data_IF_270546836444
#
_entry.id   IF_270546836444
#
_cell.length_a   1.000
_cell.length_b   1.000
_cell.length_c   1.000
_cell.angle_alpha   90.00
_cell.angle_beta   90.00
_cell.angle_gamma   90.00
#
_symmetry.space_group_name_H-M   'P 1'
#
loop_
_entity.id
_entity.type
_entity.pdbx_description
1 polymer ?
#
# COMPACT_ATOMS: atom_id res chain seq x y z
N UNK A 1 -5.11 -14.34 -11.95
CA UNK A 1 -5.87 -15.56 -12.20
C UNK A 1 -5.26 -15.57 -14.11
N UNK A 2 -4.60 -14.77 -14.61
CA UNK A 2 -3.77 -14.44 -15.72
C UNK A 2 -2.96 -15.16 -15.88
N UNK A 3 -2.33 -16.09 -15.07
CA UNK A 3 -1.58 -17.55 -15.48
C UNK A 3 -1.92 -18.98 -15.50
N UNK A 4 -2.64 -18.80 -15.33
CA UNK A 4 -3.63 -19.91 -15.23
C UNK A 4 -4.82 -20.35 -15.90
N UNK A 5 -5.74 -19.12 -16.46
CA UNK A 5 -6.78 -19.19 -17.10
C UNK A 5 -6.94 -19.03 -18.86
N UNK A 6 -5.23 -17.73 -19.14
CA UNK A 6 -5.40 -17.56 -20.31
C UNK A 6 -4.82 -18.74 -21.57
N UNK A 7 -3.60 -19.63 -21.09
CA UNK A 7 -3.00 -20.42 -21.68
C UNK A 7 -3.80 -21.54 -22.02
N UNK A 8 -3.82 -21.57 -23.34
CA UNK A 8 -4.71 -22.93 -23.80
C UNK A 8 -4.17 -24.24 -23.33
N UNK A 9 -3.40 -24.28 -22.71
CA UNK A 9 -2.59 -25.61 -22.29
C UNK A 9 -2.91 -25.73 -20.66
N UNK A 10 -3.36 -24.57 -20.42
CA UNK A 10 -3.54 -23.84 -18.65
C UNK A 10 -2.39 -24.31 -17.85
N UNK A 11 -1.12 -24.33 -18.68
CA UNK A 11 -0.12 -24.15 -17.97
C UNK A 11 0.56 -23.29 -18.23
N UNK A 12 1.57 -22.28 -17.06
CA UNK A 12 2.47 -21.13 -17.28
C UNK A 12 3.68 -21.43 -17.93
N UNK A 13 4.29 -22.14 -18.62
CA UNK A 13 5.57 -22.68 -19.04
C UNK A 13 5.06 -23.47 -20.21
N UNK A 14 6.42 -23.28 -21.35
CA UNK A 14 6.67 -23.87 -22.15
C UNK A 14 7.07 -25.57 -21.82
N UNK A 15 6.94 -26.43 -23.45
CA UNK A 15 7.41 -27.74 -22.99
C UNK A 15 8.38 -28.06 -22.79
N UNK A 16 9.67 -27.14 -23.01
CA UNK A 16 10.92 -27.41 -22.16
C UNK A 16 10.97 -26.45 -21.29
N UNK A 17 10.09 -26.31 -20.31
CA UNK A 17 9.60 -25.41 -18.87
C UNK A 17 10.35 -24.06 -18.83
N UNK A 18 10.32 -23.71 -19.95
CA UNK A 18 10.62 -21.76 -19.98
C UNK A 18 9.42 -21.07 -19.96
N UNK A 19 9.59 -19.98 -19.29
CA UNK A 19 8.36 -19.24 -19.62
C UNK A 19 7.99 -18.56 -21.03
N UNK A 20 7.40 -19.26 -21.45
CA UNK A 20 6.96 -17.96 -22.78
C UNK A 20 7.20 -16.59 -22.96
N UNK A 21 7.06 -15.57 -23.71
CA UNK A 21 7.20 -14.15 -23.56
C UNK A 21 5.92 -13.69 -23.41
N UNK A 22 5.01 -14.05 -23.91
CA UNK A 22 3.40 -13.54 -24.04
C UNK A 22 3.07 -14.11 -22.31
N UNK A 23 3.90 -14.93 -21.03
CA UNK A 23 3.74 -14.82 -20.13
C UNK A 23 4.57 -13.77 -19.40
N UNK A 24 5.73 -13.24 -19.75
CA UNK A 24 6.11 -12.78 -18.72
C UNK A 24 5.97 -11.48 -17.83
N UNK A 25 4.73 -10.67 -18.27
CA UNK A 25 3.82 -9.50 -17.93
C UNK A 25 2.80 -10.46 -16.87
N UNK A 26 2.30 -11.13 -16.99
CA UNK A 26 2.06 -12.05 -16.23
C UNK A 26 2.01 -12.37 -15.37
N UNK A 27 3.20 -12.76 -15.05
CA UNK A 27 4.36 -13.39 -13.97
C UNK A 27 4.98 -12.45 -13.09
N UNK A 28 4.91 -10.66 -14.08
CA UNK A 28 5.08 -9.78 -13.07
C UNK A 28 4.29 -9.27 -11.98
N UNK A 29 2.64 -9.26 -12.86
CA UNK A 29 1.84 -9.03 -11.99
C UNK A 29 1.06 -10.64 -11.20
N UNK A 30 1.86 -10.90 -11.49
CA UNK A 30 1.13 -12.42 -10.43
C UNK A 30 1.87 -11.75 -8.81
N UNK A 31 3.50 -11.80 -9.17
CA UNK A 31 4.34 -11.11 -8.46
C UNK A 31 3.67 -10.33 -7.43
N UNK A 32 3.35 -9.33 -8.00
CA UNK A 32 2.29 -7.85 -6.91
C UNK A 32 1.77 -9.16 -5.88
N UNK A 33 0.59 -9.74 -6.47
CA UNK A 33 -0.67 -9.92 -5.69
C UNK A 33 -0.15 -11.00 -5.04
N UNK A 34 1.16 -11.79 -5.48
CA UNK A 34 1.94 -12.53 -4.09
C UNK A 34 2.41 -11.87 -2.90
N UNK A 35 2.79 -10.86 -3.24
CA UNK A 35 3.21 -9.86 -1.81
C UNK A 35 1.95 -9.29 -1.09
N UNK A 36 1.62 -9.00 -1.79
CA UNK A 36 -0.28 -8.50 -1.17
C UNK A 36 -0.51 -9.95 0.12
N UNK A 37 -0.74 -11.18 -0.82
CA UNK A 37 -1.35 -11.95 -0.32
C UNK A 37 -0.19 -12.40 0.94
N UNK A 38 0.69 -12.34 0.83
CA UNK A 38 1.82 -13.02 2.12
C UNK A 38 1.91 -11.61 2.96
N UNK A 39 1.75 -10.17 2.47
CA UNK A 39 1.20 -9.49 3.59
C UNK A 39 0.11 -9.57 4.61
N UNK A 40 -1.15 -10.27 4.06
CA UNK A 40 -2.29 -10.34 4.32
C UNK A 40 -2.57 -11.97 5.23
N UNK A 41 -1.45 -12.59 4.59
CA UNK A 41 -1.45 -13.86 5.46
C UNK A 41 -0.16 -13.76 6.87
N UNK A 42 0.34 -13.03 6.83
CA UNK A 42 0.94 -12.58 8.05
C UNK A 42 0.63 -11.67 8.64
N UNK A 43 0.17 -10.83 8.53
CA UNK A 43 -0.94 -9.65 9.13
C UNK A 43 -1.85 -11.10 10.22
N UNK A 44 -3.00 -11.75 9.33
CA UNK A 44 -3.30 -12.36 9.96
C UNK A 44 -2.72 -13.71 11.16
N UNK A 45 -1.56 -13.94 10.94
CA UNK A 45 -0.77 -14.75 11.71
C UNK A 45 0.00 -13.56 13.24
N UNK A 46 -0.06 -12.61 12.56
CA UNK A 46 0.73 -11.90 14.07
C UNK A 46 -0.73 -11.65 14.61
N UNK A 47 -1.62 -11.13 14.44
CA UNK A 47 -2.57 -10.91 14.82
C UNK A 47 -3.36 -11.93 15.92
N UNK A 48 -2.90 -13.31 15.30
CA UNK A 48 -3.07 -14.82 16.75
C UNK A 48 -1.65 -14.84 17.39
N UNK A 49 -0.55 -14.39 16.54
CA UNK A 49 0.44 -14.88 17.68
C UNK A 49 1.47 -13.68 18.55
N UNK A 50 1.12 -12.67 18.21
CA UNK A 50 1.69 -11.39 18.69
C UNK A 50 1.19 -10.96 19.72
N UNK A 51 1.82 -11.22 20.66
CA UNK A 51 0.76 -10.36 22.22
C UNK A 51 1.19 -8.65 21.90
N UNK A 52 2.03 -8.48 21.60
CA UNK A 52 2.41 -6.87 21.75
C UNK A 52 2.07 -6.20 20.24
N UNK A 53 0.99 -5.27 20.76
CA UNK A 53 0.38 -4.68 19.83
C UNK A 53 1.54 -3.38 19.10
N UNK A 54 1.90 -3.22 19.94
CA UNK A 54 3.20 -2.36 18.97
C UNK A 54 4.04 -3.22 18.36
N UNK A 55 4.42 -3.46 18.69
CA UNK A 55 5.32 -5.03 17.72
C UNK A 55 4.60 -5.90 16.57
N UNK A 56 3.02 -6.19 16.98
CA UNK A 56 2.25 -6.29 15.96
C UNK A 56 1.99 -5.71 14.70
N UNK A 57 1.98 -4.38 15.10
CA UNK A 57 1.36 -3.39 13.96
C UNK A 57 3.02 -2.79 13.46
N UNK A 58 4.13 -2.76 13.98
CA UNK A 58 5.61 -2.22 13.57
C UNK A 58 5.62 -3.38 12.26
N UNK A 59 5.35 -4.72 12.73
CA UNK A 59 5.37 -6.00 11.36
C UNK A 59 4.67 -5.67 10.21
N UNK A 60 3.54 -5.49 11.02
CA UNK A 60 2.44 -5.25 9.40
C UNK A 60 2.63 -4.25 8.47
N UNK A 61 2.90 -3.31 9.15
CA UNK A 61 3.40 -1.62 8.25
C UNK A 61 4.45 -2.11 7.97
N UNK A 62 5.92 -2.52 8.20
CA UNK A 62 6.96 -3.33 7.61
C UNK A 62 6.71 -3.97 6.46
N UNK A 63 5.85 -5.08 6.12
CA UNK A 63 5.41 -5.63 5.47
C UNK A 63 4.56 -5.15 4.21
N UNK A 64 3.50 -4.31 4.93
CA UNK A 64 2.77 -3.19 3.69
C UNK A 64 4.20 -2.49 2.69
N UNK A 65 5.28 -1.92 4.14
CA UNK A 65 5.75 -1.06 3.24
C UNK A 65 7.06 -2.33 2.24
N UNK A 66 6.88 -3.23 2.32
CA UNK A 66 7.55 -4.26 1.26
C UNK A 66 6.76 -4.42 0.05
N UNK A 67 5.73 -4.73 0.43
CA UNK A 67 4.33 -4.88 -0.98
C UNK A 67 4.20 -3.32 -1.76
N UNK A 68 3.98 -2.27 -0.82
CA UNK A 68 3.62 -1.18 -1.65
C UNK A 68 5.08 -0.99 -2.66
N UNK A 69 6.41 -1.26 -1.72
CA UNK A 69 7.60 -1.22 -2.47
C UNK A 69 8.07 -1.73 -4.18
N UNK A 70 7.46 -3.00 -3.17
CA UNK A 70 7.84 -3.96 -4.75
C UNK A 70 6.91 -3.70 -5.66
N UNK A 71 5.28 -3.23 -5.36
CA UNK A 71 4.57 -2.91 -6.69
C UNK A 71 4.86 -1.75 -7.24
N UNK A 72 5.66 -0.52 -6.33
CA UNK A 72 5.99 0.66 -7.35
C UNK A 72 7.30 -0.20 -8.37
N UNK A 73 8.03 -0.74 -7.20
CA UNK A 73 9.46 -1.61 -8.81
C UNK A 73 8.47 -1.88 -9.53
N UNK A 74 7.55 -2.71 -9.47
CA UNK A 74 7.49 -3.50 -10.74
C UNK A 74 6.76 -2.75 -11.53
N UNK A 75 5.95 -1.87 -11.17
CA UNK A 75 4.99 -0.63 -12.29
C UNK A 75 5.77 -0.13 -12.90
N UNK A 76 7.46 0.36 -12.24
CA UNK A 76 8.39 1.44 -12.48
C UNK A 76 9.16 0.64 -13.52
N UNK A 77 9.53 -0.54 -13.07
CA UNK A 77 10.36 -1.74 -13.98
C UNK A 77 9.30 -2.22 -14.92
N UNK A 78 8.26 -2.27 -15.19
CA UNK A 78 7.12 -3.39 -16.02
C UNK A 78 7.99 -3.34 -17.61
N UNK A 79 7.59 -4.59 -18.05
CA UNK A 79 8.32 -4.80 -19.22
C UNK A 79 7.38 -4.07 -20.63
N UNK A 80 6.19 -4.01 -20.37
CA UNK A 80 5.33 -3.74 -21.48
C UNK A 80 4.71 -1.98 -21.54
N UNK A 81 4.63 -1.20 -20.01
CA UNK A 81 4.03 -0.35 -20.09
C UNK A 81 4.64 1.31 -19.74
N UNK A 82 5.52 1.23 -20.29
CA UNK A 82 6.31 2.79 -20.32
C UNK A 82 6.00 4.02 -20.77
N UNK A 83 5.04 3.59 -22.29
CA UNK A 83 4.88 4.32 -23.55
C UNK A 83 3.92 4.67 -23.91
N UNK A 84 3.20 5.49 -24.29
CA UNK A 84 2.05 5.59 -24.75
C UNK A 84 1.10 6.27 -24.09
N UNK A 85 -0.46 5.98 -24.10
CA UNK A 85 -1.71 6.43 -23.10
C UNK A 85 -1.35 5.80 -21.99
N UNK A 86 -1.52 4.15 -21.84
CA UNK A 86 -0.93 3.09 -21.08
C UNK A 86 -0.29 3.66 -19.85
N UNK A 87 1.32 4.00 -20.66
CA UNK A 87 2.16 5.10 -19.56
C UNK A 87 2.27 6.12 -18.74
N UNK A 88 1.10 6.77 -19.31
CA UNK A 88 0.86 7.75 -18.80
C UNK A 88 0.01 7.75 -17.40
N UNK A 89 -1.36 6.53 -17.57
CA UNK A 89 -2.23 6.17 -16.47
C UNK A 89 -0.87 5.26 -15.52
N UNK A 90 -0.30 4.51 -15.69
CA UNK A 90 0.67 4.04 -14.93
C UNK A 90 1.57 4.85 -14.08
N UNK A 91 1.72 5.86 -14.71
CA UNK A 91 3.41 7.04 -14.43
C UNK A 91 2.29 7.64 -13.04
N UNK A 92 0.97 8.27 -13.33
CA UNK A 92 0.26 8.65 -12.29
C UNK A 92 -0.07 7.62 -11.28
N UNK A 93 -0.31 6.52 -11.27
CA UNK A 93 -0.38 5.43 -10.37
C UNK A 93 0.69 5.19 -9.78
N UNK A 94 1.91 5.30 -9.94
CA UNK A 94 2.99 4.82 -9.59
C UNK A 94 3.02 6.01 -8.41
N UNK A 95 2.91 7.24 -8.54
CA UNK A 95 2.66 8.63 -7.69
C UNK A 95 2.07 7.86 -6.42
N UNK A 96 0.63 7.97 -6.89
CA UNK A 96 0.04 7.05 -5.47
C UNK A 96 0.31 5.90 -4.90
N UNK A 97 1.20 4.90 -5.57
CA UNK A 97 1.37 3.75 -4.84
C UNK A 97 2.88 4.56 -4.13
N UNK A 98 3.34 5.61 -4.56
CA UNK A 98 5.08 6.28 -3.78
C UNK A 98 4.33 6.77 -2.32
N UNK A 99 3.21 7.31 -2.74
CA UNK A 99 2.47 8.33 -1.42
C UNK A 99 2.63 7.10 -0.52
N UNK A 100 1.38 6.35 -1.08
CA UNK A 100 1.23 5.08 -0.29
C UNK A 100 2.23 4.62 0.85
N UNK A 101 3.28 4.28 -0.19
CA UNK A 101 4.78 3.33 0.46
C UNK A 101 4.88 4.36 1.39
N UNK A 102 5.87 5.64 1.50
CA UNK A 102 5.82 6.84 1.95
C UNK A 102 5.32 6.84 3.52
N UNK A 103 3.71 6.80 3.56
CA UNK A 103 2.88 7.14 4.45
C UNK A 103 2.82 5.60 5.26
N UNK A 104 3.04 4.32 4.45
CA UNK A 104 3.10 3.15 5.17
C UNK A 104 4.64 3.12 5.93
N UNK A 105 5.40 3.34 6.20
CA UNK A 105 6.79 3.40 6.52
C UNK A 105 6.95 4.45 7.46
N UNK A 106 6.44 5.86 7.04
CA UNK A 106 6.35 6.70 8.45
C UNK A 106 5.17 6.14 9.73
N UNK A 107 4.30 5.19 9.24
CA UNK A 107 4.01 4.70 10.58
C UNK A 107 4.59 3.88 11.48
N UNK A 108 5.81 3.29 10.70
CA UNK A 108 6.64 2.28 11.70
C UNK A 108 6.95 4.03 12.95
N UNK A 109 8.12 4.68 12.54
CA UNK A 109 8.42 5.45 13.80
C UNK A 109 7.20 6.46 14.77
N UNK A 110 5.92 6.35 13.87
CA UNK A 110 5.06 7.00 14.14
C UNK A 110 3.73 6.87 13.96
N UNK A 111 3.25 5.87 15.36
CA UNK A 111 2.08 4.72 14.76
C UNK A 111 1.17 5.35 15.36
N UNK A 112 1.34 6.51 16.32
CA UNK A 112 -0.34 6.71 17.04
C UNK A 112 -0.38 8.51 15.94
N UNK A 113 0.28 8.52 14.88
CA UNK A 113 -0.17 9.81 13.97
C UNK A 113 -1.15 9.81 12.86
N UNK A 114 -2.49 10.37 13.66
CA UNK A 114 -3.57 10.28 13.31
C UNK A 114 -3.64 10.91 11.86
N UNK A 115 -2.80 11.80 11.30
CA UNK A 115 -2.95 12.32 9.79
C UNK A 115 -1.85 11.40 8.86
N UNK A 116 -0.65 10.71 9.32
CA UNK A 116 0.12 10.14 8.61
C UNK A 116 -1.32 8.97 8.24
N UNK A 117 -1.96 8.05 9.17
CA UNK A 117 -3.22 6.92 9.19
C UNK A 117 -4.01 7.75 7.84
N UNK A 118 -4.57 8.55 8.32
CA UNK A 118 -5.15 9.03 6.97
C UNK A 118 -4.71 9.90 5.69
N UNK A 119 -3.81 9.78 5.51
CA UNK A 119 -2.64 9.74 4.20
C UNK A 119 -3.17 8.73 3.76
N UNK A 120 -2.36 7.88 4.37
CA UNK A 120 -2.63 6.75 3.89
C UNK A 120 -4.01 5.76 3.62
N UNK A 121 -5.00 5.73 4.32
CA UNK A 121 -6.08 5.26 3.61
C UNK A 121 -6.82 6.17 2.50
N UNK A 122 -6.29 7.62 2.54
CA UNK A 122 -6.85 7.97 1.00
C UNK A 122 -5.86 7.74 -0.14
N UNK A 123 -4.48 7.58 0.24
CA UNK A 123 -3.82 7.11 -0.83
C UNK A 123 -4.20 5.43 -1.32
N UNK A 124 -4.54 4.81 -0.12
CA UNK A 124 -4.90 3.36 -1.04
C UNK A 124 -6.33 3.65 -1.58
N UNK A 125 -7.15 4.33 -1.01
CA UNK A 125 -8.43 4.71 -1.89
C UNK A 125 -8.61 4.96 -2.83
N UNK A 126 -7.78 5.64 -2.88
CA UNK A 126 -7.43 6.59 -4.53
C UNK A 126 -6.72 5.53 -5.50
N UNK A 127 -5.45 4.49 -4.80
CA UNK A 127 -5.41 4.01 -5.78
C UNK A 127 -5.52 2.85 -6.15
N UNK A 128 -7.37 2.64 -5.47
CA UNK A 128 -7.76 1.27 -5.63
C UNK A 128 -9.01 2.29 -6.73
N UNK A 129 -9.45 3.18 -6.82
CA UNK A 129 -10.41 3.81 -7.54
C UNK A 129 -9.48 3.93 -8.89
N UNK A 130 -8.26 4.68 -8.71
CA UNK A 130 -7.67 4.93 -10.10
C UNK A 130 -7.09 3.73 -11.13
N UNK A 131 -6.61 2.36 -10.46
CA UNK A 131 -7.10 1.16 -10.76
C UNK A 131 -8.41 0.86 -11.56
N UNK A 132 -9.37 1.38 -10.79
CA UNK A 132 -10.79 1.04 -11.87
C UNK A 132 -11.18 1.88 -12.49
N UNK A 133 -10.25 2.71 -12.76
CA UNK A 133 -10.47 4.15 -13.77
C UNK A 133 -9.92 3.16 -15.16
N UNK A 134 -8.61 2.84 -15.00
CA UNK A 134 -7.59 2.01 -16.13
C UNK A 134 -8.33 0.92 -16.51
N UNK A 135 -9.18 0.02 -15.71
CA UNK A 135 -9.38 -1.26 -16.22
C UNK A 135 -10.51 -0.33 -17.04
N UNK A 136 -11.77 0.30 -17.18
CA UNK A 136 -12.09 1.36 -17.81
C UNK A 136 -12.55 1.39 -19.18
N UNK A 137 -10.91 2.97 -18.68
CA UNK A 137 -10.34 3.79 -19.97
C UNK A 137 -9.84 3.34 -20.88
N UNK A 138 -8.61 2.15 -20.19
CA UNK A 138 -7.86 1.59 -21.59
C UNK A 138 -8.55 0.13 -22.46
N UNK A 139 -9.49 -0.81 -21.56
CA UNK A 139 -10.71 -1.71 -21.92
C UNK A 139 -11.40 -1.56 -22.60
N UNK A 140 -12.41 -0.17 -22.78
CA UNK A 140 -13.59 -0.15 -23.26
C UNK A 140 -13.62 0.87 -24.58
N UNK A 141 -13.94 0.09 -25.62
CA UNK A 141 -14.23 1.01 -26.93
C UNK A 141 -14.69 2.61 -26.94
N UNK A 142 -15.56 2.64 -26.29
CA UNK A 142 -16.29 3.90 -26.19
C UNK A 142 -15.44 4.95 -25.24
N UNK A 143 -15.07 5.06 -24.70
CA UNK A 143 -13.86 5.68 -23.28
C UNK A 143 -12.51 5.97 -24.12
N UNK A 144 -12.12 5.46 -25.35
CA UNK A 144 -10.53 5.63 -25.90
C UNK A 144 -10.76 7.28 -26.53
N UNK A 145 -9.99 7.90 -26.14
CA UNK A 145 -9.49 9.05 -26.66
C UNK A 145 -9.66 9.27 -28.10
N UNK A 146 -10.65 9.92 -28.99
CA UNK A 146 -10.26 10.39 -30.50
C UNK A 146 -8.82 10.57 -30.95
N UNK A 147 -8.63 9.67 -31.72
CA UNK A 147 -7.64 9.37 -32.70
C UNK A 147 -6.55 8.17 -32.21
N UNK A 148 -6.95 7.50 -31.52
CA UNK A 148 -6.41 6.17 -30.80
C UNK A 148 -7.08 4.89 -30.93
N UNK A 149 -7.04 3.61 -31.22
CA UNK A 149 -7.87 2.51 -31.09
C UNK A 149 -6.86 1.59 -30.25
N UNK A 150 -7.66 0.51 -30.01
CA UNK A 150 -7.19 -0.59 -29.49
C UNK A 150 -6.51 -1.84 -30.40
N UNK A 151 -5.52 -1.83 -30.25
CA UNK A 151 -4.41 -2.81 -31.04
C UNK A 151 -3.95 -4.15 -30.63
N UNK A 152 -3.74 -5.23 -30.76
CA UNK A 152 -3.82 -6.44 -30.39
C UNK A 152 -1.88 -6.64 -30.69
N UNK A 153 -1.19 -6.81 -29.65
CA UNK A 153 0.61 -6.99 -30.03
C UNK A 153 0.65 -8.17 -28.76
N UNK A 154 1.60 -8.21 -29.52
CA UNK A 154 2.27 -9.94 -28.29
C UNK A 154 1.28 -10.40 -26.93
N UNK A 155 0.13 -10.83 -27.91
CA UNK A 155 -0.55 -11.58 -27.31
C UNK A 155 -1.54 -10.73 -26.12
N UNK A 156 -1.23 -9.67 -25.90
CA UNK A 156 -2.04 -8.83 -25.11
C UNK A 156 -3.13 -7.49 -26.18
N UNK A 157 -3.80 -6.68 -25.60
CA UNK A 157 -4.80 -5.29 -25.90
C UNK A 157 -3.84 -4.28 -25.33
N UNK A 158 -3.46 -3.85 -26.49
CA UNK A 158 -2.76 -2.09 -26.26
C UNK A 158 -3.49 -0.74 -26.96
N UNK A 159 -3.08 0.15 -26.21
CA UNK A 159 -3.84 1.80 -26.99
C UNK A 159 -2.86 2.27 -27.38
N UNK A 160 -3.05 2.03 -28.94
CA UNK A 160 -1.93 2.98 -29.51
C UNK A 160 -3.23 4.12 -30.41
N UNK A 161 -1.88 5.15 -30.56
CA UNK A 161 -2.60 6.15 -31.32
C UNK A 161 -1.75 6.84 -32.63
N UNK A 162 -2.42 7.45 -33.68
CA UNK A 162 -2.22 7.17 -35.29
C UNK A 162 -1.68 8.10 -35.47
N UNK A 163 -1.12 9.52 -34.57
CA UNK A 163 -0.07 10.25 -34.69
C UNK A 163 0.13 10.80 -33.26
N UNK A 164 1.41 11.81 -33.16
CA UNK A 164 1.73 12.31 -31.89
C UNK A 164 0.71 13.52 -31.48
N UNK A 165 -0.09 14.01 -32.38
CA UNK A 165 -1.19 15.25 -32.11
C UNK A 165 -2.40 13.94 -31.01
N UNK A 166 -2.38 13.11 -31.84
CA UNK A 166 -3.31 12.10 -31.07
C UNK A 166 -2.88 12.00 -29.75
N UNK A 167 -1.53 11.28 -29.48
CA UNK A 167 -0.89 11.30 -28.40
C UNK A 167 -0.85 11.92 -27.34
N UNK A 168 -0.33 13.10 -27.55
CA UNK A 168 -0.50 14.10 -26.75
C UNK A 168 -2.16 15.19 -26.14
N UNK A 169 -2.53 14.95 -27.03
CA UNK A 169 -4.48 14.97 -26.45
C UNK A 169 -4.42 14.26 -25.48
N UNK A 170 -4.14 12.68 -26.01
CA UNK A 170 -4.56 11.68 -24.73
C UNK A 170 -4.21 11.60 -23.73
N UNK A 171 -2.96 11.68 -23.96
CA UNK A 171 -2.43 12.04 -22.48
C UNK A 171 -2.58 13.42 -21.52
N UNK A 172 -2.85 14.77 -22.11
CA UNK A 172 -3.55 16.02 -21.75
C UNK A 172 -4.84 14.88 -21.14
N UNK A 173 -5.93 14.76 -21.49
CA UNK A 173 -7.01 14.07 -21.09
C UNK A 173 -6.64 12.92 -20.00
N UNK A 174 -5.94 11.97 -20.00
CA UNK A 174 -5.83 11.08 -18.89
C UNK A 174 -5.04 12.48 -17.78
N UNK A 175 -4.13 13.27 -17.85
CA UNK A 175 -4.13 14.08 -16.56
C UNK A 175 -5.07 15.23 -16.16
N UNK A 176 -6.32 15.43 -17.03
CA UNK A 176 -7.55 16.47 -16.68
C UNK A 176 -8.41 15.23 -15.65
N UNK A 177 -8.29 14.00 -16.54
CA UNK A 177 -9.13 13.42 -16.12
C UNK A 177 -8.71 12.76 -13.94
N UNK A 178 -7.22 12.32 -14.03
CA UNK A 178 -6.28 12.05 -12.57
C UNK A 178 -6.78 13.93 -11.58
N UNK A 179 -6.68 14.68 -12.40
CA UNK A 179 -6.57 15.98 -11.42
C UNK A 179 -8.18 16.24 -11.14
N UNK A 180 -8.97 15.77 -12.00
CA UNK A 180 -10.73 15.77 -11.27
C UNK A 180 -11.28 14.53 -9.99
N UNK A 181 -10.55 13.50 -10.55
CA UNK A 181 -10.53 12.42 -9.92
C UNK A 181 -9.93 12.36 -8.20
N UNK A 182 -8.86 13.44 -7.74
CA UNK A 182 -7.75 14.15 -7.13
C UNK A 182 -8.57 14.92 -5.97
N UNK A 183 -9.46 15.91 -6.98
CA UNK A 183 -10.37 16.49 -6.47
C UNK A 183 -11.64 16.49 -5.66
N UNK A 184 -12.24 14.93 -6.73
CA UNK A 184 -13.67 14.72 -6.31
C UNK A 184 -13.06 13.83 -4.68
N UNK A 185 -12.30 13.11 -5.22
CA UNK A 185 -11.64 11.77 -3.59
C UNK A 185 -11.25 12.90 -2.49
N UNK A 186 -10.48 13.95 -2.90
CA UNK A 186 -10.74 15.00 -1.75
C UNK A 186 -11.61 15.19 -1.02
N UNK A 187 -12.77 15.45 -1.58
CA UNK A 187 -13.71 16.52 -1.10
C UNK A 187 -14.33 15.37 -0.58
N UNK A 188 -14.67 13.98 -1.09
CA UNK A 188 -15.19 12.96 -0.45
C UNK A 188 -15.02 13.09 0.70
N UNK A 189 -13.59 12.53 1.09
CA UNK A 189 -13.09 11.85 1.86
C UNK A 189 -12.89 12.94 3.17
N UNK A 190 -12.91 14.33 2.63
CA UNK A 190 -12.68 15.33 4.06
C UNK A 190 -14.38 15.71 4.22
N UNK A 191 -15.60 15.55 3.07
CA UNK A 191 -16.76 15.61 3.72
C UNK A 191 -17.37 14.73 4.74
N UNK A 192 -17.05 13.06 4.28
CA UNK A 192 -16.56 11.77 4.80
C UNK A 192 -16.42 11.82 6.46
N UNK A 193 -15.12 12.92 6.50
CA UNK A 193 -14.88 12.77 7.53
C UNK A 193 -15.22 13.70 8.33
N UNK A 194 -15.73 15.06 8.13
CA UNK A 194 -16.90 15.71 8.78
C UNK A 194 -17.74 15.65 8.96
N UNK A 195 -18.64 14.84 8.58
CA UNK A 195 -19.70 13.93 8.53
C UNK A 195 -19.49 12.80 9.79
N UNK A 196 -18.98 12.19 9.88
CA UNK A 196 -18.28 11.20 10.77
C UNK A 196 -18.43 12.03 12.18
N UNK A 197 -17.22 13.37 11.94
CA UNK A 197 -17.08 13.78 13.60
C UNK A 197 -18.29 14.26 13.65
N UNK A 198 -19.43 15.05 13.35
CA UNK A 198 -20.55 15.42 13.60
C UNK A 198 -21.33 14.78 14.12
N UNK A 199 -21.45 13.32 13.44
CA UNK A 199 -22.48 12.43 14.02
C UNK A 199 -21.82 11.56 14.93
N UNK A 200 -20.53 11.61 15.22
CA UNK A 200 -20.18 10.98 16.50
C UNK A 200 -19.84 11.82 17.48
N UNK A 201 -20.04 13.05 17.45
CA UNK A 201 -19.78 14.32 18.37
C UNK A 201 -21.37 14.43 18.99
N UNK A 202 -22.18 13.87 18.35
CA UNK A 202 -24.11 14.09 18.57
C UNK A 202 -24.27 12.93 19.49
N UNK A 203 -23.52 11.52 18.98
CA UNK A 203 -23.80 10.39 19.92
C UNK A 203 -23.12 10.49 21.04
N UNK A 204 -22.98 10.84 22.48
CA UNK A 204 -22.05 10.93 23.81
C UNK A 204 -21.85 10.12 24.35
N UNK A 205 -21.34 8.74 23.28
CA UNK A 205 -21.08 7.89 24.32
C UNK A 205 -19.72 6.92 23.74
N UNK A 206 -19.93 7.30 22.84
CA UNK A 206 -18.03 6.87 21.89
C UNK A 206 -16.87 7.58 22.25
N UNK A 207 -16.81 8.59 22.60
CA UNK A 207 -15.83 9.88 23.48
C UNK A 207 -15.01 9.02 24.60
N UNK A 208 -16.06 8.51 25.59
CA UNK A 208 -15.57 7.62 26.60
C UNK A 208 -14.94 6.29 26.25
N UNK A 209 -14.74 5.61 25.09
CA UNK A 209 -14.45 4.59 24.48
C UNK A 209 -13.21 5.19 24.34
N UNK A 210 -12.72 6.05 23.15
CA UNK A 210 -11.13 6.78 22.34
C UNK A 210 -10.78 7.28 23.95
N UNK A 211 -11.20 7.57 24.44
CA UNK A 211 -10.56 8.15 26.17
C UNK A 211 -9.92 6.96 26.86
N UNK A 212 -10.68 5.92 27.14
CA UNK A 212 -10.25 4.73 27.67
C UNK A 212 -9.33 3.74 26.60
N UNK A 213 -9.44 3.60 25.24
CA UNK A 213 -8.46 3.02 24.87
C UNK A 213 -7.15 3.75 25.03
N UNK A 214 -7.03 4.97 24.71
CA UNK A 214 -6.11 6.07 25.22
C UNK A 214 -5.27 5.59 26.90
N UNK A 215 -6.08 5.89 27.54
CA UNK A 215 -6.00 6.04 28.82
C UNK A 215 -5.20 4.31 29.06
N UNK A 216 -6.13 3.50 28.84
CA UNK A 216 -5.13 1.94 28.39
C UNK A 216 -4.05 1.77 27.86
N UNK A 217 -3.53 2.17 26.77
CA UNK A 217 -2.66 2.29 26.36
C UNK A 217 -1.03 2.69 27.17
N UNK A 218 -1.47 3.79 27.12
CA UNK A 218 -0.79 5.00 27.90
C UNK A 218 -0.26 4.34 29.67
N UNK A 219 -1.52 3.72 30.02
CA UNK A 219 -1.36 2.68 31.36
C UNK A 219 -0.12 1.48 30.93
N UNK A 220 -0.09 0.69 29.81
CA UNK A 220 0.41 -0.19 29.85
C UNK A 220 1.81 0.51 29.17
N UNK A 221 1.84 1.21 28.35
CA UNK A 221 3.25 2.15 28.49
C UNK A 221 3.69 2.41 29.73
N UNK A 222 3.30 3.25 30.77
CA UNK A 222 3.66 3.10 32.01
C UNK A 222 4.09 1.82 32.87
N UNK A 223 3.47 1.04 32.93
CA UNK A 223 3.88 -0.14 33.54
C UNK A 223 5.10 -0.72 32.78
N UNK A 224 5.23 -0.65 31.70
CA UNK A 224 6.54 -1.40 31.04
C UNK A 224 7.61 -0.56 31.31
N UNK A 225 7.26 0.90 31.34
CA UNK A 225 8.60 2.01 31.59
C UNK A 225 9.22 1.84 32.63
N UNK A 226 8.08 1.50 33.89
CA UNK A 226 8.27 1.22 35.35
C UNK A 226 9.06 -0.15 35.52
N UNK A 227 8.50 -1.35 34.94
CA UNK A 227 9.09 -2.19 34.85
C UNK A 227 11.20 -2.33 34.64
N UNK A 228 10.77 -1.84 33.35
CA UNK A 228 11.83 -1.03 32.70
C UNK A 228 13.18 -0.69 33.70
N UNK A 229 12.31 0.57 34.55
CA UNK A 229 13.39 1.19 35.30
C UNK A 229 13.65 0.18 36.42
N UNK A 230 12.46 -0.25 37.35
CA UNK A 230 13.07 -2.00 38.28
C UNK A 230 13.80 -2.55 38.00
N UNK A 231 14.14 -3.36 36.51
CA UNK A 231 15.15 -4.06 36.25
C UNK A 231 16.27 -3.40 36.35
N UNK A 232 16.09 -2.18 35.39
CA UNK A 232 17.52 -1.38 35.33
C UNK A 232 18.42 -1.28 36.97
N UNK A 233 17.35 -0.94 37.90
CA UNK A 233 17.70 -0.56 38.97
C UNK A 233 18.24 -1.55 39.77
N UNK A 234 17.39 -2.92 39.77
CA UNK A 234 18.09 -4.43 40.38
C UNK A 234 19.51 -4.46 39.96
N UNK A 235 19.38 -4.50 38.68
CA UNK A 235 20.94 -4.69 37.57
C UNK A 235 22.21 -3.67 38.28
N UNK A 236 21.60 -2.95 38.56
CA UNK A 236 23.11 -1.75 38.83
C UNK A 236 22.82 -1.93 40.44
N UNK A 237 21.77 -2.49 41.41
CA UNK A 237 22.32 -2.49 42.85
C UNK A 237 23.03 -3.41 42.85
N UNK A 238 23.07 -5.15 42.13
CA UNK A 238 23.71 -5.82 41.88
C UNK A 238 25.05 -6.03 41.42
N UNK A 239 25.48 -4.91 40.36
CA UNK A 239 26.68 -4.57 39.82
C UNK A 239 27.74 -4.21 41.18
N UNK A 240 26.41 -2.92 42.15
CA UNK A 240 27.27 -2.50 43.45
C UNK A 240 27.99 -3.16 44.15
N UNK A 241 27.14 -3.98 44.45
CA UNK A 241 27.63 -5.42 45.14
C UNK A 241 28.72 -6.06 44.93
N UNK A 242 28.83 -6.74 43.38
CA UNK A 242 29.75 -7.26 42.85
C UNK A 242 31.66 -6.34 43.09
N UNK A 243 31.15 -4.81 43.44
CA UNK A 243 32.50 -4.38 43.21
C UNK A 243 33.23 -3.64 44.81
N UNK A 244 32.45 -4.36 45.08
CA UNK A 244 32.24 -4.26 46.94
C UNK A 244 33.49 -5.29 47.70
N UNK A 245 33.70 -6.62 47.03
CA UNK A 245 34.18 -7.82 47.42
C UNK A 245 35.36 -8.28 46.67
N UNK A 246 36.28 -7.11 46.60
CA UNK A 246 37.73 -7.41 46.34
C UNK A 246 38.75 -6.86 47.08
N UNK A 247 39.84 -7.49 47.50
CA UNK A 247 40.40 -6.96 48.75
C UNK A 247 40.82 -6.45 50.60
N UNK A 248 40.69 -7.56 50.98
CA UNK A 248 41.67 -7.63 52.20
C UNK A 248 42.16 -8.77 52.32
N UNK A 249 43.11 -9.08 52.36
CA UNK A 249 44.34 -10.70 52.71
C UNK A 249 44.94 -11.27 51.75
#
# INVERSE_FOLDING_TARGET
MELFIGPSKHQPFDSDGTIPSYHLHNFEHANISLTFFVYASFSILFDKIIPSTLTQNGLTLFLGAVAFGQELLLFHLHSTDHMGVEGQYHWLLQVIIFSTFVTTLLGIPFPKSFLNSFVRSYSIMFQGIWMMVIGIMLWTPEFIAKGCFINFEEGHKVVRCHNKEALERAKSLVNIQFSWYLVGITVFTLSLYLVLVNFFRENVEYFSLISKFHEEEDLFEDVEAQKKKLVNHIGEQKRFVEMGKRENN
#
